data_IF_880976055742
#
_entry.id   IF_880976055742
#
_cell.length_a   1.000
_cell.length_b   1.000
_cell.length_c   1.000
_cell.angle_alpha   90.00
_cell.angle_beta   90.00
_cell.angle_gamma   90.00
#
_symmetry.space_group_name_H-M   'P 1'
#
loop_
_entity.id
_entity.type
_entity.pdbx_description
1 polymer ?
#
# COMPACT_ATOMS: atom_id res chain seq x y z
N UNK A 1 -11.62 31.91 -17.94
CA UNK A 1 -12.73 30.98 -18.33
C UNK A 1 -11.50 29.97 -17.27
N UNK A 2 -10.76 29.35 -18.22
CA UNK A 2 -9.52 28.42 -18.24
C UNK A 2 -9.31 28.34 -16.54
N UNK A 3 -8.82 29.82 -15.71
CA UNK A 3 -8.47 29.61 -14.44
C UNK A 3 -9.35 29.42 -13.49
N UNK A 4 -10.88 29.22 -14.39
CA UNK A 4 -11.87 29.28 -13.44
C UNK A 4 -12.44 27.94 -13.52
N UNK A 5 -12.13 27.13 -14.08
CA UNK A 5 -12.23 25.70 -14.33
C UNK A 5 -11.05 24.84 -13.99
N UNK A 6 -9.93 25.22 -13.86
CA UNK A 6 -8.77 24.76 -13.08
C UNK A 6 -8.58 24.64 -11.81
N UNK A 7 -9.08 26.30 -11.06
CA UNK A 7 -9.61 25.89 -9.39
C UNK A 7 -10.45 25.19 -9.26
N UNK A 8 -11.48 24.53 -9.98
CA UNK A 8 -12.69 24.10 -9.73
C UNK A 8 -12.36 22.48 -9.75
N UNK A 9 -11.44 21.81 -10.71
CA UNK A 9 -11.10 20.68 -11.11
C UNK A 9 -9.91 20.15 -9.96
N UNK A 10 -8.94 21.20 -9.43
CA UNK A 10 -8.16 21.13 -8.12
C UNK A 10 -9.28 20.64 -7.02
N UNK A 11 -10.48 21.75 -6.77
CA UNK A 11 -11.18 21.72 -5.53
C UNK A 11 -11.94 20.41 -5.50
N UNK A 12 -11.77 19.49 -6.78
CA UNK A 12 -12.72 18.45 -6.70
C UNK A 12 -11.89 17.37 -6.60
N UNK A 13 -10.51 17.71 -7.09
CA UNK A 13 -9.75 16.22 -7.08
C UNK A 13 -9.25 15.91 -5.39
N UNK A 14 -9.82 14.76 -5.51
CA UNK A 14 -9.54 14.16 -4.02
C UNK A 14 -7.96 14.14 -3.68
N UNK A 15 -7.29 14.43 -2.62
CA UNK A 15 -6.10 14.62 -2.07
C UNK A 15 -6.26 13.82 -0.14
N UNK A 16 -5.84 13.21 0.17
CA UNK A 16 -5.46 12.43 1.26
C UNK A 16 -6.09 11.51 1.44
N UNK A 17 -6.80 10.75 2.78
CA UNK A 17 -7.38 9.64 2.48
C UNK A 17 -8.83 9.87 2.01
N UNK A 18 -9.27 9.03 0.95
CA UNK A 18 -10.25 8.75 0.64
C UNK A 18 -11.45 7.53 1.09
N UNK A 19 -10.77 6.20 1.58
CA UNK A 19 -11.33 5.34 2.51
C UNK A 19 -10.60 4.77 3.09
N UNK A 20 -11.12 4.83 4.42
CA UNK A 20 -10.70 3.64 5.35
C UNK A 20 -11.28 2.14 4.91
N UNK A 21 -10.50 0.86 5.65
CA UNK A 21 -10.75 -0.55 5.77
C UNK A 21 -11.95 -0.39 6.31
N UNK A 22 -12.97 -1.13 5.97
CA UNK A 22 -14.00 -2.02 6.42
C UNK A 22 -13.66 -2.86 7.76
N UNK A 23 -12.47 -3.68 7.44
CA UNK A 23 -12.28 -4.88 8.19
C UNK A 23 -11.22 -4.54 9.04
N UNK A 24 -10.50 -3.91 9.10
CA UNK A 24 -9.41 -3.32 9.75
C UNK A 24 -9.71 -1.74 10.66
N UNK A 25 -9.27 -1.83 12.00
CA UNK A 25 -9.61 -0.21 12.27
C UNK A 25 -8.54 0.67 12.16
N UNK A 26 -8.96 1.65 12.06
CA UNK A 26 -7.26 2.66 11.80
C UNK A 26 -7.02 2.59 10.73
N UNK A 27 -7.11 1.41 9.74
CA UNK A 27 -6.68 1.77 8.19
C UNK A 27 -6.68 2.05 7.21
N UNK A 28 -6.02 2.76 6.25
CA UNK A 28 -6.05 3.77 5.30
C UNK A 28 -6.49 2.01 4.30
N UNK A 29 -7.69 2.23 3.30
CA UNK A 29 -7.75 1.40 2.59
C UNK A 29 -6.94 1.78 1.06
N UNK A 30 -7.31 3.75 1.00
CA UNK A 30 -7.95 3.97 -0.25
C UNK A 30 -7.01 5.28 -0.15
N UNK A 31 -6.42 6.20 -0.75
CA UNK A 31 -5.54 7.49 -0.70
C UNK A 31 -5.07 8.34 -1.66
N UNK A 32 -5.24 8.68 -2.37
CA UNK A 32 -4.79 9.70 -3.12
C UNK A 32 -3.60 10.39 -2.66
N UNK A 33 -2.54 10.99 -3.48
CA UNK A 33 -2.02 12.71 -3.39
C UNK A 33 -1.16 13.30 -4.29
N UNK A 34 -2.08 14.25 -4.83
CA UNK A 34 -1.19 15.12 -5.60
C UNK A 34 -0.08 15.41 -5.27
N UNK A 35 1.08 15.09 -5.64
CA UNK A 35 2.38 15.32 -5.17
C UNK A 35 2.93 16.83 -5.86
N UNK A 36 2.59 17.34 -7.01
CA UNK A 36 2.46 18.52 -7.87
C UNK A 36 1.74 19.34 -8.24
N UNK A 37 1.58 20.76 -8.73
CA UNK A 37 1.12 21.48 -9.65
C UNK A 37 2.11 22.16 -10.73
N UNK A 38 2.08 22.31 -11.47
CA UNK A 38 3.17 22.57 -12.55
C UNK A 38 2.44 23.46 -13.29
N UNK A 39 2.45 24.45 -13.47
CA UNK A 39 1.95 24.96 -14.70
C UNK A 39 2.97 26.42 -15.74
N UNK A 40 3.32 26.06 -16.22
CA UNK A 40 4.99 26.39 -17.67
C UNK A 40 4.41 26.46 -18.57
N UNK A 41 4.79 26.92 -18.94
CA UNK A 41 4.53 27.00 -20.98
C UNK A 41 3.18 27.03 -21.91
N UNK A 42 2.37 27.39 -20.69
CA UNK A 42 1.03 26.98 -21.49
C UNK A 42 0.74 25.47 -20.86
N UNK A 43 1.18 25.05 -20.10
CA UNK A 43 1.14 23.43 -20.03
C UNK A 43 0.65 22.96 -18.36
N UNK A 44 -0.54 21.88 -18.59
CA UNK A 44 -1.19 22.16 -16.54
C UNK A 44 -0.17 20.22 -16.68
N UNK A 45 0.58 20.15 -15.52
CA UNK A 45 0.82 18.58 -15.06
C UNK A 45 0.45 18.61 -14.05
N UNK A 46 -0.11 17.88 -13.39
CA UNK A 46 -0.80 17.27 -11.83
C UNK A 46 -0.56 15.97 -11.72
N UNK A 47 0.52 15.71 -11.59
CA UNK A 47 1.03 13.89 -11.09
C UNK A 47 -0.08 13.59 -9.76
N UNK A 48 -0.85 12.69 -9.24
CA UNK A 48 -1.08 12.18 -8.95
C UNK A 48 -0.70 10.82 -8.48
N UNK A 49 -0.58 10.52 -6.94
CA UNK A 49 -0.41 9.11 -6.97
C UNK A 49 -1.52 8.36 -5.76
N UNK A 50 -2.21 7.43 -6.65
CA UNK A 50 -3.43 7.17 -6.05
C UNK A 50 -2.65 5.88 -5.63
N UNK A 51 -3.12 5.29 -4.31
CA UNK A 51 -2.74 3.42 -3.32
C UNK A 51 -4.41 3.21 -3.17
N UNK A 52 -4.36 1.79 -3.30
CA UNK A 52 -5.37 1.28 -2.45
C UNK A 52 -4.71 -0.65 -2.16
N UNK A 53 -5.33 -0.87 -0.99
CA UNK A 53 -5.11 -2.35 -0.61
C UNK A 53 -6.24 -3.26 -1.94
N UNK A 54 -7.45 -2.52 -2.47
CA UNK A 54 -8.59 -2.81 -3.26
C UNK A 54 -8.46 -2.16 -4.44
N UNK A 55 -7.96 -3.25 -5.23
CA UNK A 55 -7.96 -3.05 -7.09
C UNK A 55 -9.27 -1.70 -7.71
N UNK A 56 -10.13 -2.54 -7.06
CA UNK A 56 -12.05 -1.48 -7.61
C UNK A 56 -11.87 -0.15 -7.32
N UNK A 57 -11.22 -0.23 -5.83
CA UNK A 57 -11.51 1.36 -5.18
C UNK A 57 -10.71 1.97 -5.77
N UNK A 58 -9.01 1.37 -5.93
CA UNK A 58 -8.31 2.36 -6.37
C UNK A 58 -8.60 2.62 -7.98
N UNK A 59 -9.35 1.98 -8.49
CA UNK A 59 -10.30 2.54 -10.16
C UNK A 59 -11.19 3.74 -9.80
N UNK A 60 -11.49 3.26 -8.95
CA UNK A 60 -13.03 4.46 -8.69
C UNK A 60 -12.45 5.81 -8.06
N UNK A 61 -11.36 6.23 -7.62
CA UNK A 61 -10.62 7.35 -7.61
C UNK A 61 -9.95 7.90 -8.21
N UNK A 62 -9.38 7.13 -9.41
CA UNK A 62 -8.35 7.54 -10.28
C UNK A 62 -9.12 7.58 -11.53
N UNK A 63 -10.42 6.98 -11.76
CA UNK A 63 -11.43 7.59 -12.69
C UNK A 63 -12.41 8.71 -12.26
N UNK A 64 -12.67 9.27 -10.88
CA UNK A 64 -12.72 10.49 -10.68
C UNK A 64 -12.68 11.16 -10.79
N UNK A 65 -10.93 11.13 -10.18
CA UNK A 65 -9.74 11.97 -10.62
C UNK A 65 -9.44 12.67 -11.96
N UNK A 66 -9.87 11.48 -12.80
CA UNK A 66 -9.74 11.33 -14.55
C UNK A 66 -10.57 12.38 -14.65
N UNK A 67 -11.97 12.56 -14.61
CA UNK A 67 -13.69 12.95 -14.73
C UNK A 67 -13.39 13.99 -14.14
N UNK A 68 -12.41 14.77 -12.85
CA UNK A 68 -11.98 15.68 -13.02
C UNK A 68 -11.22 16.78 -13.79
N UNK A 69 -10.64 16.05 -14.10
CA UNK A 69 -9.73 16.59 -15.27
C UNK A 69 -10.13 17.32 -16.96
N UNK A 70 -10.82 15.63 -17.36
CA UNK A 70 -11.31 15.75 -18.24
C UNK A 70 -12.64 16.47 -18.68
N UNK A 71 -12.93 17.04 -17.81
CA UNK A 71 -14.29 18.11 -18.02
C UNK A 71 -13.34 20.12 -17.81
N UNK A 72 -12.04 19.92 -17.76
CA UNK A 72 -11.71 20.83 -17.99
C UNK A 72 -10.63 21.11 -19.20
N UNK A 73 -10.91 19.86 -19.99
CA UNK A 73 -9.87 19.38 -21.63
C UNK A 73 -8.64 18.95 -21.26
N UNK A 74 -8.08 18.62 -20.06
CA UNK A 74 -6.98 18.00 -19.72
C UNK A 74 -6.98 16.57 -19.99
N UNK A 75 -5.85 16.03 -20.67
CA UNK A 75 -5.39 14.74 -20.88
C UNK A 75 -5.15 13.92 -19.52
N UNK A 76 -5.53 12.78 -19.42
CA UNK A 76 -5.49 12.24 -18.39
C UNK A 76 -4.93 10.50 -18.58
N UNK A 77 -3.24 10.26 -18.41
CA UNK A 77 -3.09 8.73 -18.75
C UNK A 77 -2.95 8.30 -17.32
N UNK A 78 -2.99 7.02 -16.96
CA UNK A 78 -3.00 6.31 -15.60
C UNK A 78 -1.58 5.28 -16.39
N UNK A 79 0.16 5.12 -15.54
CA UNK A 79 0.93 5.13 -15.31
C UNK A 79 0.97 4.38 -14.23
N UNK A 80 2.23 2.83 -14.39
CA UNK A 80 2.81 2.73 -13.39
C UNK A 80 1.92 2.07 -12.14
N UNK A 81 1.01 1.31 -12.34
CA UNK A 81 -0.15 0.83 -11.57
C UNK A 81 0.78 -0.66 -11.01
N UNK A 82 0.77 -0.90 -10.47
CA UNK A 82 0.78 -2.01 -9.47
C UNK A 82 -0.48 -2.51 -8.03
N UNK A 83 -0.55 -3.97 -8.47
CA UNK A 83 -1.71 -4.45 -7.44
C UNK A 83 -2.05 -4.59 -6.30
N UNK A 84 -2.73 -4.27 -5.74
CA UNK A 84 -2.75 -4.06 -4.35
C UNK A 84 -2.97 -5.32 -3.51
N UNK A 85 -2.53 -5.48 -2.49
CA UNK A 85 -2.97 -6.96 -1.77
C UNK A 85 -3.88 -6.27 -0.08
N UNK A 86 -4.58 -7.41 -0.58
CA UNK A 86 -6.01 -7.04 0.06
C UNK A 86 -5.51 -8.17 1.42
N UNK A 87 -5.79 -7.94 2.44
CA UNK A 87 -5.30 -8.72 4.02
C UNK A 87 -5.76 -9.58 3.87
N UNK A 88 -5.76 -10.94 4.09
CA UNK A 88 -6.22 -12.03 4.45
C UNK A 88 -7.02 -12.08 5.95
N UNK A 89 -8.03 -11.88 6.25
CA UNK A 89 -8.07 -12.01 7.88
C UNK A 89 -8.29 -13.18 8.52
N UNK A 90 -8.53 -14.43 7.44
CA UNK A 90 -8.41 -15.76 8.16
C UNK A 90 -7.30 -16.89 7.34
N UNK A 91 -6.32 -15.79 7.54
CA UNK A 91 -4.85 -16.25 7.22
C UNK A 91 -4.15 -17.69 8.01
N UNK A 92 -4.25 -18.76 7.77
CA UNK A 92 -3.48 -19.91 8.66
C UNK A 92 -2.11 -19.48 8.87
N UNK A 93 -1.08 -19.12 7.53
CA UNK A 93 -0.01 -18.66 7.76
C UNK A 93 0.37 -17.50 9.01
N UNK A 94 -0.64 -16.59 9.21
CA UNK A 94 -0.52 -15.71 10.21
C UNK A 94 -0.29 -16.33 11.29
N UNK A 95 -1.43 -17.51 11.80
CA UNK A 95 -2.13 -18.04 13.08
C UNK A 95 -0.44 -18.95 13.73
N UNK A 96 -0.02 -19.43 12.66
CA UNK A 96 1.43 -20.23 12.75
C UNK A 96 2.78 -18.85 13.15
N UNK A 97 2.64 -17.83 12.83
CA UNK A 97 3.86 -17.08 12.87
C UNK A 97 3.44 -16.04 14.02
N UNK A 98 2.36 -16.05 14.48
CA UNK A 98 1.55 -15.58 15.68
C UNK A 98 2.21 -16.27 16.70
N UNK A 99 1.84 -17.63 16.89
CA UNK A 99 2.34 -18.52 17.90
C UNK A 99 3.76 -19.24 18.66
N UNK A 100 4.55 -19.02 16.80
CA UNK A 100 5.89 -18.80 17.11
C UNK A 100 6.65 -17.63 17.20
N UNK A 101 6.00 -16.23 17.31
CA UNK A 101 6.53 -15.04 17.74
C UNK A 101 6.40 -14.93 19.41
N UNK A 102 4.72 -15.69 19.51
CA UNK A 102 4.50 -15.20 21.51
C UNK A 102 5.59 -16.21 22.02
N UNK A 103 6.39 -16.98 21.51
CA UNK A 103 6.64 -18.41 22.06
C UNK A 103 8.30 -18.29 22.08
N UNK A 104 9.01 -17.25 21.28
CA UNK A 104 10.17 -16.72 21.24
C UNK A 104 10.18 -15.66 22.33
N UNK A 105 9.39 -14.45 22.26
CA UNK A 105 9.32 -13.21 22.64
C UNK A 105 8.38 -13.21 24.11
N UNK A 106 7.43 -14.54 24.37
CA UNK A 106 6.69 -13.86 25.97
C UNK A 106 5.73 -12.47 25.23
N UNK A 107 5.52 -11.92 24.25
CA UNK A 107 4.77 -11.01 24.04
C UNK A 107 3.77 -11.32 22.59
N UNK A 108 2.71 -10.74 22.72
CA UNK A 108 2.01 -10.59 20.80
C UNK A 108 2.54 -9.86 19.70
N UNK A 109 3.06 -10.65 18.78
CA UNK A 109 3.30 -9.92 17.81
C UNK A 109 2.45 -7.98 17.34
N UNK A 110 2.85 -7.67 16.97
CA UNK A 110 2.00 -6.41 16.13
C UNK A 110 1.47 -6.97 14.60
N UNK A 111 0.37 -6.99 14.81
CA UNK A 111 -0.06 -7.41 13.47
C UNK A 111 -0.79 -6.30 12.92
N UNK A 112 -0.53 -5.78 11.67
CA UNK A 112 -0.65 -4.55 10.90
C UNK A 112 -1.08 -5.05 9.34
N UNK A 113 -1.92 -4.18 8.51
CA UNK A 113 -1.79 -4.05 7.49
C UNK A 113 -1.57 -2.68 6.60
N UNK A 114 -1.23 -2.42 5.46
CA UNK A 114 -0.80 -0.75 4.95
C UNK A 114 -1.32 -1.43 3.50
N UNK A 115 -1.75 -0.12 2.76
CA UNK A 115 -2.26 -0.11 1.27
C UNK A 115 -1.03 0.65 0.59
N UNK A 116 0.41 0.29 0.97
CA UNK A 116 1.45 0.44 0.33
C UNK A 116 1.62 -0.82 -0.42
N UNK A 117 1.92 -0.46 -1.98
CA UNK A 117 2.77 -1.66 -2.53
C UNK A 117 3.55 -2.78 -2.57
N UNK A 118 3.20 -3.84 -1.71
CA UNK A 118 4.27 -4.82 -1.70
C UNK A 118 4.47 -5.75 -2.50
N UNK A 119 5.88 -6.70 -2.87
CA UNK A 119 5.48 -7.95 -3.88
C UNK A 119 4.14 -8.92 -3.28
N UNK A 120 4.02 -8.91 -2.04
CA UNK A 120 2.56 -9.89 -2.21
C UNK A 120 1.61 -9.34 -2.97
N UNK A 121 1.02 -8.34 -3.22
CA UNK A 121 0.07 -7.95 -4.09
C UNK A 121 0.36 -8.20 -5.70
N UNK A 122 1.66 -8.36 -6.11
CA UNK A 122 2.13 -8.70 -7.10
C UNK A 122 2.06 -10.21 -7.63
N UNK A 123 2.69 -11.14 -6.42
CA UNK A 123 2.61 -12.45 -6.02
C UNK A 123 0.63 -13.02 -6.50
N UNK A 124 0.28 -12.15 -5.44
CA UNK A 124 -1.39 -12.61 -5.33
C UNK A 124 -2.46 -12.70 -6.47
N UNK A 125 -1.49 -11.63 -8.31
CA UNK A 125 -1.73 -11.19 -9.11
C UNK A 125 -2.06 -12.71 -9.33
N UNK A 126 -0.50 -13.88 -9.50
CA UNK A 126 -0.53 -14.95 -10.66
C UNK A 126 -0.68 -15.79 -9.70
N UNK A 127 -0.66 -15.65 -8.27
CA UNK A 127 -1.27 -16.91 -7.29
C UNK A 127 -2.64 -16.29 -6.25
N UNK A 128 -3.56 -16.45 -6.98
CA UNK A 128 -4.91 -15.59 -6.21
C UNK A 128 -5.47 -16.78 -4.47
N UNK A 129 -4.76 -17.89 -4.69
CA UNK A 129 -5.10 -18.86 -3.56
C UNK A 129 -4.21 -18.54 -2.57
N UNK A 130 -2.70 -17.77 -2.91
CA UNK A 130 -1.72 -18.09 -1.57
C UNK A 130 -1.74 -17.45 -0.94
N UNK A 131 -1.75 -18.00 0.11
CA UNK A 131 -1.84 -16.84 1.58
C UNK A 131 -0.34 -16.33 1.82
N UNK A 132 -0.33 -15.36 2.04
CA UNK A 132 0.56 -14.69 2.28
C UNK A 132 1.07 -13.53 2.95
N UNK A 133 2.30 -13.56 4.19
CA UNK A 133 2.74 -12.67 5.34
C UNK A 133 3.53 -12.20 4.88
N UNK A 134 3.53 -10.36 4.67
CA UNK A 134 5.17 -9.55 5.02
C UNK A 134 5.77 -9.59 6.11
N UNK A 135 6.82 -9.65 6.27
CA UNK A 135 7.30 -9.52 7.69
C UNK A 135 9.09 -9.73 7.60
N UNK A 136 9.77 -8.21 8.57
CA UNK A 136 10.85 -8.25 8.40
C UNK A 136 12.00 -8.11 9.21
N UNK A 137 13.19 -7.82 9.24
CA UNK A 137 14.02 -6.98 10.29
C UNK A 137 13.73 -5.21 10.45
N UNK A 138 13.91 -4.27 11.17
CA UNK A 138 13.85 -3.35 11.91
C UNK A 138 14.65 -2.61 10.45
N UNK A 139 14.15 -1.82 9.87
CA UNK A 139 14.68 -0.99 8.73
C UNK A 139 14.24 0.59 9.61
N UNK A 140 15.23 1.53 9.02
CA UNK A 140 15.19 3.08 9.42
C UNK A 140 15.87 3.60 8.68
N UNK A 141 14.95 4.98 8.20
CA UNK A 141 15.44 5.93 7.07
C UNK A 141 15.03 5.26 5.57
N UNK A 142 14.08 4.38 5.89
CA UNK A 142 13.13 3.13 4.39
C UNK A 142 13.52 4.51 3.07
N UNK A 143 13.84 4.38 2.26
CA UNK A 143 13.47 5.23 0.59
C UNK A 143 14.68 6.41 0.86
N UNK A 144 15.36 6.25 1.67
CA UNK A 144 16.46 7.32 2.30
C UNK A 144 18.07 7.08 1.78
N UNK A 145 18.83 8.19 1.59
CA UNK A 145 20.07 7.69 1.97
C UNK A 145 21.21 7.44 2.91
N UNK A 146 20.46 7.25 3.92
CA UNK A 146 20.49 6.69 5.17
C UNK A 146 19.90 5.48 5.42
N UNK A 147 18.92 4.75 4.37
CA UNK A 147 18.76 3.85 4.60
C UNK A 147 19.39 2.65 5.56
N UNK A 148 19.24 2.08 6.38
CA UNK A 148 19.79 0.78 7.33
C UNK A 148 18.77 0.01 7.64
N UNK A 149 19.93 -1.37 8.27
CA UNK A 149 19.20 -2.28 9.22
C UNK A 149 19.49 -2.36 9.61
N UNK A 150 18.75 -2.79 11.10
CA UNK A 150 19.53 -3.12 12.74
C UNK A 150 19.88 -4.59 12.50
N UNK A 151 20.91 -4.95 12.74
CA UNK A 151 22.33 -5.75 13.37
C UNK A 151 20.94 -7.10 14.37
N UNK A 152 20.89 -6.50 14.78
CA UNK A 152 20.36 -7.16 16.25
C UNK A 152 19.15 -7.58 15.99
N UNK A 153 18.07 -6.36 15.18
CA UNK A 153 16.77 -7.76 14.59
C UNK A 153 16.87 -8.15 13.42
N UNK A 154 18.02 -7.93 12.42
CA UNK A 154 18.31 -9.28 11.97
C UNK A 154 18.77 -10.50 12.05
N UNK A 155 19.28 -10.44 13.49
CA UNK A 155 19.70 -11.67 14.02
C UNK A 155 18.25 -12.34 14.49
N UNK A 156 17.63 -11.47 15.09
CA UNK A 156 16.05 -12.04 15.84
C UNK A 156 15.04 -12.65 14.37
N UNK A 157 15.73 -11.68 13.49
CA UNK A 157 14.45 -12.40 11.98
C UNK A 157 15.17 -13.65 11.04
N UNK A 158 15.93 -14.09 11.38
CA UNK A 158 17.01 -15.12 11.04
C UNK A 158 16.44 -16.19 11.98
N UNK A 159 16.27 -16.07 13.38
CA UNK A 159 16.44 -17.35 14.10
C UNK A 159 14.44 -17.39 14.02
N UNK A 160 13.88 -16.23 13.84
CA UNK A 160 12.39 -16.37 13.68
C UNK A 160 11.97 -17.62 12.36
N UNK A 161 12.79 -16.86 11.36
CA UNK A 161 12.72 -17.54 10.43
C UNK A 161 12.65 -19.39 9.90
N UNK A 162 13.96 -19.30 10.74
CA UNK A 162 14.73 -20.72 11.04
C UNK A 162 13.10 -21.71 11.74
N UNK A 163 12.36 -21.17 12.58
CA UNK A 163 11.72 -21.73 13.52
C UNK A 163 10.36 -21.89 12.54
N UNK A 164 9.86 -20.79 11.83
CA UNK A 164 8.73 -20.97 10.64
C UNK A 164 8.79 -21.95 10.05
N UNK A 165 10.09 -22.38 9.20
CA UNK A 165 10.44 -23.26 8.22
C UNK A 165 10.51 -24.61 8.99
N UNK A 166 10.81 -24.96 10.27
CA UNK A 166 10.90 -26.52 10.78
C UNK A 166 8.89 -26.35 11.55
N UNK A 167 8.31 -25.32 11.37
CA UNK A 167 6.37 -25.63 11.55
C UNK A 167 6.01 -25.47 10.66
N UNK A 168 6.34 -25.20 9.19
CA UNK A 168 5.32 -25.30 8.52
C UNK A 168 4.48 -26.33 8.09
N UNK A 169 3.35 -26.55 8.29
CA UNK A 169 2.60 -27.57 8.34
C UNK A 169 2.58 -27.63 6.47
N UNK A 170 2.87 -29.46 6.70
CA UNK A 170 3.09 -30.40 5.69
C UNK A 170 1.67 -30.59 4.99
N UNK A 171 1.09 -30.20 3.98
CA UNK A 171 -0.01 -30.45 3.36
C UNK A 171 -0.32 -31.49 2.64
#
# INVERSE_FOLDING_TARGET
IAQFYFVRAMYTAHNGVYRMSADFDNLVETSNNIAKVDLSNGQLSVPCLTRSSVESAKMDLANALRSAFELMGCEVEFSGSYPGWTPNVNSEILDVLVAIYEKQNNEKPKVVACHAGLECGILGTNYPEMDMISFGPTIQGAHSPDERASIKSSQKFWKFVLEILENIPVK
#
